data_IF_962197164650
#
_entry.id   IF_962197164650
#
_cell.length_a   1.000
_cell.length_b   1.000
_cell.length_c   1.000
_cell.angle_alpha   90.00
_cell.angle_beta   90.00
_cell.angle_gamma   90.00
#
_symmetry.space_group_name_H-M   'P 1'
#
loop_
_entity.id
_entity.type
_entity.pdbx_description
1 polymer ?
#
# COMPACT_ATOMS: atom_id res chain seq x y z
N UNK A 1 12.05 -38.97 13.42
CA UNK A 1 11.48 -37.45 12.38
C UNK A 1 10.63 -36.94 13.99
N UNK A 2 11.32 -36.18 14.56
CA UNK A 2 11.00 -35.66 15.50
C UNK A 2 9.51 -34.41 15.25
N UNK A 3 8.92 -34.27 16.45
CA UNK A 3 7.53 -33.23 15.94
C UNK A 3 8.43 -32.17 15.80
N UNK A 4 9.23 -31.62 15.79
CA UNK A 4 10.05 -29.99 15.80
C UNK A 4 9.93 -30.02 14.50
N UNK A 5 10.93 -30.98 13.50
CA UNK A 5 11.25 -31.14 12.02
C UNK A 5 10.31 -30.70 11.70
N UNK A 6 9.24 -31.40 11.80
CA UNK A 6 7.63 -31.68 11.27
C UNK A 6 6.72 -30.13 11.46
N UNK A 7 7.02 -29.23 12.15
CA UNK A 7 6.97 -27.76 12.42
C UNK A 7 7.48 -26.71 11.85
N UNK A 8 8.72 -27.14 12.10
CA UNK A 8 9.62 -26.09 11.09
C UNK A 8 9.33 -25.80 9.59
N UNK A 9 9.41 -27.55 9.03
CA UNK A 9 9.08 -27.42 7.92
C UNK A 9 7.62 -26.72 7.39
N UNK A 10 6.25 -26.73 8.34
CA UNK A 10 5.11 -26.38 8.02
C UNK A 10 5.26 -24.67 8.35
N UNK A 11 6.20 -23.83 8.99
CA UNK A 11 6.36 -22.41 9.32
C UNK A 11 6.53 -22.14 7.98
N UNK A 12 7.84 -22.73 7.97
CA UNK A 12 8.81 -22.47 6.29
C UNK A 12 7.62 -22.56 5.26
N UNK A 13 6.74 -23.43 5.17
CA UNK A 13 6.10 -23.51 4.01
C UNK A 13 4.53 -22.83 3.97
N UNK A 14 4.56 -21.79 5.09
CA UNK A 14 3.70 -20.59 5.20
C UNK A 14 4.14 -19.09 4.88
N UNK A 15 5.39 -19.28 4.86
CA UNK A 15 5.63 -18.17 4.55
C UNK A 15 5.63 -17.69 2.91
N UNK A 16 5.90 -18.98 2.44
CA UNK A 16 5.88 -19.14 0.87
C UNK A 16 4.64 -18.97 0.13
N UNK A 17 3.20 -18.88 0.75
CA UNK A 17 2.00 -18.90 0.25
C UNK A 17 1.74 -17.75 -0.22
N UNK A 18 2.26 -16.79 -0.18
CA UNK A 18 2.00 -15.09 -0.82
C UNK A 18 1.90 -15.46 -1.96
N UNK A 19 1.38 -15.29 -3.24
CA UNK A 19 2.05 -14.96 -4.49
C UNK A 19 2.31 -13.98 -4.46
N UNK A 20 3.62 -13.64 -4.99
CA UNK A 20 4.65 -13.28 -5.48
C UNK A 20 3.74 -12.07 -6.47
N UNK A 21 3.44 -10.96 -5.93
CA UNK A 21 2.54 -10.04 -6.41
C UNK A 21 3.65 -9.63 -8.06
N UNK A 22 2.94 -9.31 -9.55
CA UNK A 22 4.14 -8.87 -10.13
C UNK A 22 3.85 -7.69 -10.63
N UNK A 23 2.93 -6.95 -9.98
CA UNK A 23 3.42 -5.52 -9.74
C UNK A 23 3.12 -4.53 -7.87
N UNK A 24 4.59 -5.38 -7.45
CA UNK A 24 3.95 -4.88 -5.67
C UNK A 24 4.10 -3.34 -5.81
N UNK A 25 3.69 -2.91 -4.43
CA UNK A 25 3.88 -1.66 -4.25
C UNK A 25 4.96 -1.01 -4.09
N UNK A 26 4.80 0.18 -4.39
CA UNK A 26 5.86 1.32 -4.47
C UNK A 26 5.86 1.88 -3.58
N UNK A 27 7.08 2.23 -2.18
CA UNK A 27 6.58 3.05 -1.23
C UNK A 27 8.09 4.27 -1.61
N UNK A 28 7.42 5.29 -1.57
CA UNK A 28 8.21 6.59 -2.05
C UNK A 28 8.55 7.13 -0.15
N UNK A 29 9.26 7.72 0.00
CA UNK A 29 10.14 8.39 1.06
C UNK A 29 10.27 9.66 1.10
N UNK A 30 9.76 10.36 1.88
CA UNK A 30 10.31 11.66 2.29
C UNK A 30 12.20 12.13 1.90
N UNK A 31 12.03 13.46 1.95
CA UNK A 31 13.87 13.52 1.72
C UNK A 31 14.84 13.13 2.91
N UNK A 32 14.27 12.91 4.11
CA UNK A 32 14.89 12.40 4.98
C UNK A 32 15.33 10.71 4.74
N UNK A 33 14.56 10.15 3.93
CA UNK A 33 14.78 8.86 3.61
C UNK A 33 13.81 7.89 4.47
N UNK A 34 13.63 8.09 5.76
CA UNK A 34 12.98 7.65 6.56
C UNK A 34 11.27 7.39 6.33
N UNK A 35 10.62 8.68 6.75
CA UNK A 35 9.53 9.09 6.55
C UNK A 35 8.68 8.32 5.22
N UNK A 36 7.62 8.02 5.15
CA UNK A 36 6.73 7.15 3.86
C UNK A 36 6.33 8.50 3.44
N UNK A 37 6.20 9.47 2.31
CA UNK A 37 5.63 10.39 1.27
C UNK A 37 4.63 9.77 0.86
N UNK A 38 4.66 8.85 0.29
CA UNK A 38 3.19 7.98 -0.35
C UNK A 38 3.99 6.39 -0.41
N UNK A 39 2.70 5.64 -0.92
CA UNK A 39 2.37 4.43 -1.61
C UNK A 39 1.69 4.50 -2.42
N UNK A 40 1.85 3.52 -3.60
CA UNK A 40 1.20 3.44 -4.54
C UNK A 40 0.74 1.96 -4.98
N UNK A 41 -0.23 1.80 -5.22
CA UNK A 41 -0.34 0.19 -5.82
C UNK A 41 -1.10 0.19 -7.09
N UNK A 42 -0.60 -0.69 -7.86
CA UNK A 42 -0.48 -0.94 -9.38
C UNK A 42 -1.30 -2.55 -9.58
N UNK A 43 -2.54 -2.11 -10.99
CA UNK A 43 -2.97 -3.35 -11.20
C UNK A 43 -2.23 -4.68 -11.83
N UNK A 44 -2.63 -5.90 -11.45
CA UNK A 44 -1.89 -6.92 -11.38
C UNK A 44 -1.61 -7.29 -13.11
N UNK A 45 -2.74 -6.53 -13.69
CA UNK A 45 -2.56 -7.46 -15.31
C UNK A 45 -1.75 -6.52 -16.03
N UNK A 46 -2.29 -4.92 -15.64
CA UNK A 46 -1.41 -4.29 -16.48
C UNK A 46 -0.17 -3.13 -15.69
N UNK A 47 0.09 -3.53 -14.36
CA UNK A 47 1.42 -2.41 -13.65
C UNK A 47 0.94 -0.89 -13.97
N UNK A 48 -0.24 -0.72 -14.40
CA UNK A 48 -0.82 1.06 -14.33
C UNK A 48 -1.19 0.95 -12.12
N UNK A 49 -1.13 2.70 -12.17
CA UNK A 49 -1.75 2.71 -11.09
C UNK A 49 -2.64 2.60 -10.67
N UNK A 50 -3.53 1.83 -9.97
CA UNK A 50 -5.05 1.57 -9.16
C UNK A 50 -5.30 2.74 -8.26
N UNK A 51 -4.49 2.86 -7.67
CA UNK A 51 -4.32 3.62 -5.71
C UNK A 51 -3.20 4.53 -5.05
N UNK A 52 -3.16 5.38 -4.90
CA UNK A 52 -1.92 5.81 -4.10
C UNK A 52 -2.62 6.70 -3.14
N UNK A 53 -1.65 6.42 -1.76
CA UNK A 53 -1.56 6.60 -0.55
C UNK A 53 -0.76 7.54 -0.06
N UNK A 54 -1.12 8.87 0.04
CA UNK A 54 -0.02 10.12 0.50
C UNK A 54 -0.52 10.18 2.09
N UNK A 55 0.92 10.50 2.67
CA UNK A 55 1.00 10.66 4.57
C UNK A 55 1.13 12.22 4.34
N UNK A 56 0.59 12.67 5.66
CA UNK A 56 1.11 13.92 5.95
C UNK A 56 2.78 13.75 6.69
N UNK A 57 3.40 14.71 7.27
CA UNK A 57 4.92 14.67 7.53
C UNK A 57 5.39 14.18 8.38
N UNK A 58 4.73 13.43 9.53
CA UNK A 58 4.78 12.62 10.23
C UNK A 58 5.29 10.74 9.83
N UNK A 59 4.82 10.80 8.42
CA UNK A 59 4.94 9.23 7.45
C UNK A 59 3.94 8.12 8.07
N UNK A 60 2.93 8.53 8.87
CA UNK A 60 1.90 7.94 9.77
C UNK A 60 0.91 7.74 9.35
N UNK A 61 0.45 9.12 9.38
CA UNK A 61 -0.85 9.72 9.21
C UNK A 61 -1.31 9.48 7.83
N UNK A 62 -2.14 9.65 7.27
CA UNK A 62 -2.70 9.49 5.93
C UNK A 62 -3.68 11.11 5.92
N UNK A 63 -2.84 11.88 4.62
CA UNK A 63 -3.35 12.53 4.32
C UNK A 63 -4.54 12.78 3.07
N UNK A 64 -4.52 11.80 2.21
CA UNK A 64 -4.89 11.78 1.09
C UNK A 64 -4.87 10.46 -0.01
N UNK A 65 -6.01 9.45 0.22
CA UNK A 65 -6.22 8.51 -1.37
C UNK A 65 -6.85 8.75 -2.28
N UNK A 66 -6.27 8.69 -3.68
CA UNK A 66 -6.72 8.82 -4.90
C UNK A 66 -6.87 7.38 -5.48
N UNK A 67 -7.86 7.41 -6.27
CA UNK A 67 -8.38 5.84 -7.07
C UNK A 67 -8.45 5.93 -8.54
N UNK A 68 -8.08 5.45 -8.98
CA UNK A 68 -7.66 5.68 -10.75
C UNK A 68 -8.37 4.44 -11.33
N UNK A 69 -8.90 4.82 -12.16
CA UNK A 69 -9.24 3.82 -13.30
C UNK A 69 -8.25 3.98 -14.49
N UNK A 70 -7.30 3.27 -14.89
CA UNK A 70 -6.28 3.56 -15.56
C UNK A 70 -5.49 4.59 -15.47
N UNK A 71 -5.39 5.46 -16.25
CA UNK A 71 -4.66 7.01 -16.20
C UNK A 71 -5.74 8.20 -15.27
N UNK A 72 -6.76 7.72 -15.33
CA UNK A 72 -8.04 8.34 -15.11
C UNK A 72 -8.48 8.39 -13.29
N UNK A 73 -8.23 10.03 -13.01
CA UNK A 73 -8.15 10.09 -11.53
C UNK A 73 -10.04 10.19 -11.28
N UNK A 74 -9.99 8.87 -10.66
CA UNK A 74 -11.97 8.74 -10.66
C UNK A 74 -12.72 9.17 -8.80
N UNK A 75 -11.52 9.27 -7.81
CA UNK A 75 -12.07 9.51 -6.62
C UNK A 75 -10.67 9.56 -5.68
N UNK A 76 -10.71 10.96 -4.84
CA UNK A 76 -10.25 11.49 -3.73
C UNK A 76 -10.65 11.75 -2.58
N UNK A 77 -9.97 10.61 -1.69
CA UNK A 77 -10.44 11.09 -0.19
C UNK A 77 -9.72 11.80 0.49
N UNK A 78 -9.46 12.79 1.12
CA UNK A 78 -9.00 13.78 2.32
C UNK A 78 -9.32 13.71 3.26
N UNK A 79 -8.25 13.43 4.29
CA UNK A 79 -8.45 13.17 5.95
C UNK A 79 -8.06 14.36 6.90
N UNK A 80 -8.48 14.65 7.70
CA UNK A 80 -7.45 15.53 8.41
C UNK A 80 -6.78 14.74 9.31
N UNK A 81 -5.72 15.48 10.43
CA UNK A 81 -4.57 14.75 11.40
C UNK A 81 -5.21 13.50 12.30
N UNK A 82 -6.54 13.96 12.63
CA UNK A 82 -7.16 12.88 13.41
C UNK A 82 -7.41 11.49 12.63
N UNK A 83 -7.10 11.36 11.54
CA UNK A 83 -8.09 10.39 10.79
C UNK A 83 -9.39 10.89 10.32
N UNK A 84 -10.23 11.67 10.49
CA UNK A 84 -11.27 11.53 9.91
C UNK A 84 -11.17 11.82 8.45
N UNK A 85 -12.57 11.82 8.00
CA UNK A 85 -12.63 12.19 6.42
C UNK A 85 -12.98 13.72 6.29
N UNK A 86 -11.68 14.61 5.90
CA UNK A 86 -12.35 15.89 5.30
C UNK A 86 -13.61 16.27 4.45
N UNK A 87 -12.84 15.63 3.44
CA UNK A 87 -13.56 15.64 2.37
C UNK A 87 -13.68 14.42 0.97
N UNK A 88 -14.39 14.24 0.27
CA UNK A 88 -14.57 13.21 -0.64
C UNK A 88 -14.76 13.75 -2.02
N UNK A 89 -14.32 13.37 -3.16
CA UNK A 89 -14.59 13.93 -4.49
C UNK A 89 -14.60 12.55 -5.38
N UNK A 90 -15.34 12.65 -6.35
CA UNK A 90 -15.62 11.76 -7.07
C UNK A 90 -15.94 12.23 -8.33
N UNK A 91 -15.20 12.09 -9.52
CA UNK A 91 -15.18 12.67 -11.05
C UNK A 91 -15.79 11.72 -12.38
#
# INVERSE_FOLDING_TARGET
>A
MNKIEKEVDKLTQQQEQTPSLKYPPKTYYQNDGIKIRNIQEHNQNTGIIKKSTHFYDDGKTIRKINEYNDFNLIKEIYYNQDGTIKETKTF
#
